data_IF_078895052463
#
_entry.id   IF_078895052463
#
_cell.length_a   1.000
_cell.length_b   1.000
_cell.length_c   1.000
_cell.angle_alpha   90.00
_cell.angle_beta   90.00
_cell.angle_gamma   90.00
#
_symmetry.space_group_name_H-M   'P 1'
#
loop_
_entity.id
_entity.type
_entity.pdbx_description
1 polymer ?
#
# COMPACT_ATOMS: atom_id res chain seq x y z
N UNK A 1 24.22 -20.34 -21.29
CA UNK A 1 22.86 -19.87 -21.38
C UNK A 1 22.41 -19.70 -19.73
N UNK A 2 22.36 -18.54 -19.25
CA UNK A 2 22.31 -18.37 -17.57
C UNK A 2 20.89 -18.59 -17.20
N UNK A 3 20.09 -19.63 -16.66
CA UNK A 3 19.47 -20.01 -16.92
C UNK A 3 18.16 -18.77 -15.78
N UNK A 4 17.33 -18.48 -16.66
CA UNK A 4 16.29 -17.37 -16.14
C UNK A 4 15.37 -18.11 -14.96
N UNK A 5 15.82 -17.68 -13.78
CA UNK A 5 15.42 -18.39 -12.40
C UNK A 5 14.06 -17.43 -12.39
N UNK A 6 12.46 -18.52 -12.39
CA UNK A 6 11.55 -17.72 -12.12
C UNK A 6 11.67 -16.90 -10.96
N UNK A 7 11.42 -15.86 -11.15
CA UNK A 7 11.28 -15.43 -9.67
C UNK A 7 9.66 -15.01 -9.53
N UNK A 8 9.91 -15.53 -8.47
CA UNK A 8 8.10 -15.71 -7.73
C UNK A 8 7.84 -14.48 -6.87
N UNK A 9 6.88 -13.86 -7.08
CA UNK A 9 6.24 -13.03 -6.10
C UNK A 9 5.59 -13.92 -4.91
N UNK A 10 5.83 -13.80 -3.52
CA UNK A 10 6.00 -14.07 -2.58
C UNK A 10 5.43 -13.21 -1.49
N UNK A 11 4.32 -12.92 -1.06
CA UNK A 11 3.98 -11.77 -0.04
C UNK A 11 3.72 -12.63 1.37
N UNK A 12 4.91 -12.10 2.01
CA UNK A 12 5.10 -13.12 3.47
C UNK A 12 4.06 -12.46 4.77
N UNK A 13 3.41 -11.14 4.26
CA UNK A 13 2.16 -10.84 5.02
C UNK A 13 1.27 -10.26 4.47
N UNK A 14 -0.26 -11.36 4.37
CA UNK A 14 -1.34 -10.44 4.13
C UNK A 14 -2.40 -10.21 5.37
N UNK A 15 -2.69 -8.70 5.60
CA UNK A 15 -3.45 -8.58 6.59
C UNK A 15 -5.02 -9.14 6.37
N UNK A 16 -5.51 -9.10 7.77
CA UNK A 16 -6.84 -9.58 7.70
C UNK A 16 -7.77 -8.85 7.59
N UNK A 17 -7.33 -7.25 8.15
CA UNK A 17 -8.22 -6.42 7.63
C UNK A 17 -7.61 -5.05 7.05
N UNK A 18 -7.29 -5.04 5.89
CA UNK A 18 -6.93 -3.80 5.61
C UNK A 18 -7.36 -2.47 6.22
N UNK A 19 -6.95 -1.66 7.42
CA UNK A 19 -7.28 -0.51 7.98
C UNK A 19 -6.75 0.82 7.17
N UNK A 20 -7.91 1.53 7.02
CA UNK A 20 -7.55 3.03 5.93
C UNK A 20 -5.79 3.46 6.08
N UNK A 21 -5.15 3.89 5.42
CA UNK A 21 -4.00 4.86 5.75
C UNK A 21 -3.80 6.13 7.07
N UNK A 22 -4.96 6.50 7.02
CA UNK A 22 -5.33 8.13 8.20
C UNK A 22 -4.59 7.04 9.63
N UNK A 23 -5.27 6.34 9.74
CA UNK A 23 -4.49 5.31 10.79
C UNK A 23 -3.34 5.15 11.33
N UNK A 24 -2.61 4.74 9.96
CA UNK A 24 -1.32 4.93 9.97
C UNK A 24 -0.53 6.42 10.50
N UNK A 25 -1.13 6.82 9.40
CA UNK A 25 -0.26 8.39 9.55
C UNK A 25 -0.72 9.08 10.66
N UNK A 26 -1.99 9.17 10.86
CA UNK A 26 -2.03 9.73 12.50
C UNK A 26 -1.31 9.44 13.39
N UNK A 27 -0.69 8.54 13.88
CA UNK A 27 0.17 8.23 14.56
C UNK A 27 1.76 8.60 14.31
N UNK A 28 2.17 9.06 13.05
CA UNK A 28 3.42 9.73 12.79
C UNK A 28 3.33 11.20 12.44
N UNK A 29 3.99 12.01 13.93
CA UNK A 29 4.22 13.17 14.12
C UNK A 29 4.53 14.06 12.46
N UNK A 30 5.21 13.83 11.41
CA UNK A 30 5.70 14.26 10.57
C UNK A 30 4.40 13.96 9.46
N UNK A 31 3.50 13.65 9.24
CA UNK A 31 2.59 13.69 8.37
C UNK A 31 1.59 14.72 9.53
N UNK A 32 1.25 15.19 10.53
CA UNK A 32 0.50 16.23 10.86
C UNK A 32 -0.09 17.08 9.90
N UNK A 33 0.76 17.45 8.64
CA UNK A 33 0.63 18.73 8.13
C UNK A 33 -0.72 18.18 6.82
N UNK A 34 -0.54 16.86 6.57
CA UNK A 34 -1.18 16.31 5.78
C UNK A 34 -2.95 16.32 6.09
N UNK A 35 -3.28 16.56 7.33
CA UNK A 35 -4.75 16.36 8.27
C UNK A 35 -5.50 18.26 8.35
N UNK A 36 -4.77 18.65 7.79
CA UNK A 36 -5.23 20.01 7.61
C UNK A 36 -6.31 19.97 6.43
N UNK A 37 -7.19 20.75 6.15
CA UNK A 37 -8.75 20.33 5.37
C UNK A 37 -8.34 20.50 3.98
N UNK A 38 -7.31 21.95 3.35
CA UNK A 38 -6.99 21.62 1.87
C UNK A 38 -6.06 20.61 2.29
N UNK A 39 -5.17 19.45 2.33
CA UNK A 39 -4.72 18.15 2.06
C UNK A 39 -6.13 16.75 2.18
N UNK A 40 -6.31 17.17 2.44
CA UNK A 40 -7.63 15.65 2.59
C UNK A 40 -7.33 15.18 1.11
N UNK A 41 -7.76 15.62 0.47
CA UNK A 41 -7.70 14.78 -1.06
C UNK A 41 -6.60 14.40 -1.23
N UNK A 42 -5.60 14.81 -0.20
CA UNK A 42 -4.28 14.10 -0.46
C UNK A 42 -3.92 12.74 0.02
N UNK A 43 -4.57 12.73 1.58
CA UNK A 43 -4.35 11.65 2.17
C UNK A 43 -5.23 10.67 1.08
N UNK A 44 -6.65 10.72 0.38
CA UNK A 44 -7.63 9.90 -0.24
C UNK A 44 -6.42 9.39 -1.70
N UNK A 45 -5.69 10.18 -2.12
CA UNK A 45 -4.75 9.78 -3.04
C UNK A 45 -3.64 8.96 -2.72
N UNK A 46 -3.24 9.17 -1.45
CA UNK A 46 -2.49 8.18 -0.56
C UNK A 46 -2.91 6.90 -0.38
N UNK A 47 -4.07 6.80 -0.23
CA UNK A 47 -5.11 5.40 0.35
C UNK A 47 -5.11 4.79 -1.15
N UNK A 48 -5.21 5.64 -2.10
CA UNK A 48 -5.86 4.96 -3.49
C UNK A 48 -4.40 4.15 -4.22
N UNK A 49 -3.33 4.72 -4.06
CA UNK A 49 -1.94 4.43 -4.42
C UNK A 49 -1.68 2.72 -3.15
N UNK A 50 -1.83 2.96 -2.36
CA UNK A 50 -1.93 2.40 -1.45
C UNK A 50 -2.58 0.78 -2.07
N UNK A 51 -4.10 1.25 -2.22
CA UNK A 51 -4.78 -0.06 -2.99
C UNK A 51 -3.97 -0.81 -4.10
N UNK A 52 -3.91 0.58 -5.60
CA UNK A 52 -2.97 -0.13 -6.39
C UNK A 52 -1.96 -0.75 -6.40
N UNK A 53 -1.18 -0.22 -5.70
CA UNK A 53 -0.07 -1.09 -5.54
C UNK A 53 -0.32 -2.38 -4.62
N UNK A 54 -1.15 -2.16 -3.78
CA UNK A 54 -1.44 -3.85 -3.05
C UNK A 54 -1.73 -5.03 -3.97
N UNK A 55 -2.70 -4.45 -5.14
CA UNK A 55 -3.60 -5.02 -5.89
C UNK A 55 -2.40 -5.89 -7.12
N UNK A 56 -1.41 -4.91 -7.61
CA UNK A 56 -0.62 -4.90 -8.34
C UNK A 56 0.14 -5.90 -7.49
N UNK A 57 0.66 -6.39 -6.02
CA UNK A 57 1.71 -7.09 -5.75
C UNK A 57 0.89 -8.20 -5.49
N UNK A 58 -0.58 -8.49 -5.26
CA UNK A 58 -1.18 -9.70 -5.08
C UNK A 58 -1.40 -10.13 -6.83
N UNK A 59 -1.62 -9.70 -7.81
CA UNK A 59 -1.41 -9.64 -8.96
C UNK A 59 -0.36 -10.50 -9.54
N UNK A 60 0.85 -10.14 -9.19
CA UNK A 60 1.86 -10.24 -8.94
C UNK A 60 2.60 -11.57 -8.53
N UNK A 61 1.96 -11.76 -7.23
CA UNK A 61 1.84 -13.00 -6.46
C UNK A 61 0.94 -14.39 -6.98
N UNK A 62 0.13 -14.00 -7.96
CA UNK A 62 -0.93 -14.70 -8.41
C UNK A 62 -2.08 -15.17 -6.90
N UNK A 63 -2.24 -14.46 -6.14
CA UNK A 63 -3.15 -14.32 -5.01
C UNK A 63 -4.19 -13.78 -5.81
N UNK A 64 -5.20 -14.59 -6.28
CA UNK A 64 -6.53 -14.61 -6.39
C UNK A 64 -7.68 -14.80 -5.56
#
# INVERSE_FOLDING_TARGET
ALGREDYRYEINYIPKKIKPVEEFLKTQGRFKHLFKEKNLEIIKEIQKTVNENFEKLAKKAQIS
#
